data_IF_276544121935
#
_entry.id   IF_276544121935
#
_cell.length_a   1.000
_cell.length_b   1.000
_cell.length_c   1.000
_cell.angle_alpha   90.00
_cell.angle_beta   90.00
_cell.angle_gamma   90.00
#
_symmetry.space_group_name_H-M   'P 1'
#
loop_
_entity.id
_entity.type
_entity.pdbx_description
1 polymer ?
#
# COMPACT_ATOMS: atom_id res chain seq x y z
N UNK A 1 18.67 17.16 7.25
CA UNK A 1 18.82 15.61 6.76
C UNK A 1 16.89 15.60 7.13
N UNK A 2 16.36 15.04 6.22
CA UNK A 2 15.12 14.53 6.56
C UNK A 2 15.09 13.57 6.89
N UNK A 3 14.29 13.04 7.88
CA UNK A 3 13.96 11.30 8.42
C UNK A 3 13.37 10.91 7.31
N UNK A 4 14.29 9.30 7.37
CA UNK A 4 14.00 8.41 6.18
C UNK A 4 12.28 8.26 6.33
N UNK A 5 11.48 8.45 4.97
CA UNK A 5 9.67 8.10 5.18
C UNK A 5 9.08 6.86 5.87
N UNK A 6 9.83 5.85 6.23
CA UNK A 6 9.54 5.10 7.18
C UNK A 6 9.64 5.56 8.51
N UNK A 7 10.27 6.41 9.29
CA UNK A 7 10.82 7.09 10.78
C UNK A 7 9.56 7.82 11.07
N UNK A 8 9.22 8.65 9.72
CA UNK A 8 7.85 9.70 10.21
C UNK A 8 6.57 9.05 9.66
N UNK A 9 6.43 7.88 9.56
CA UNK A 9 5.12 7.53 9.11
C UNK A 9 5.14 6.88 10.61
N UNK A 10 6.17 5.87 11.22
CA UNK A 10 6.09 5.34 12.50
C UNK A 10 5.97 6.75 14.03
N UNK A 11 6.62 7.43 13.29
CA UNK A 11 6.40 8.88 14.47
C UNK A 11 4.98 9.40 14.50
N UNK A 12 4.43 9.59 13.26
CA UNK A 12 3.11 10.04 12.91
C UNK A 12 2.00 9.11 13.87
N UNK A 13 2.42 7.71 13.38
CA UNK A 13 1.12 6.83 13.63
C UNK A 13 1.58 6.69 15.35
N UNK A 14 3.04 6.67 16.35
CA UNK A 14 2.78 6.70 17.54
C UNK A 14 2.37 7.71 18.30
N UNK A 15 2.13 9.01 17.73
CA UNK A 15 1.98 10.42 18.08
C UNK A 15 0.44 10.45 17.76
N UNK A 16 -0.44 9.79 17.01
CA UNK A 16 -1.57 10.04 17.46
C UNK A 16 -2.41 8.70 17.68
N UNK A 17 -1.41 7.76 18.38
CA UNK A 17 -2.34 6.68 18.98
C UNK A 17 -2.50 7.09 20.31
N UNK A 18 -3.88 6.40 20.72
CA UNK A 18 -4.74 6.44 22.38
C UNK A 18 -3.89 6.18 23.30
N UNK A 19 -3.97 6.79 24.19
CA UNK A 19 -3.38 6.31 25.78
C UNK A 19 -3.32 4.91 25.74
N UNK A 20 -2.11 4.08 26.15
CA UNK A 20 -2.04 2.76 26.92
C UNK A 20 -2.90 1.39 25.63
N UNK A 21 -2.44 2.83 24.39
CA UNK A 21 -2.53 1.19 23.36
C UNK A 21 -1.29 0.05 23.33
N UNK A 22 -1.18 -0.79 22.61
CA UNK A 22 -0.17 -1.80 22.74
C UNK A 22 0.16 -1.77 21.66
N UNK A 23 -0.46 -2.06 20.30
CA UNK A 23 0.13 -2.38 19.00
C UNK A 23 -0.62 -1.79 17.73
N UNK A 24 0.03 -0.84 16.93
CA UNK A 24 -0.92 -0.45 15.28
C UNK A 24 -0.40 -1.62 14.41
N UNK A 25 -1.50 -2.05 13.57
CA UNK A 25 -1.33 -2.51 12.35
C UNK A 25 -1.89 -1.68 11.66
N UNK A 26 -1.01 -1.23 10.35
CA UNK A 26 -1.41 -0.15 9.20
C UNK A 26 -1.15 -1.50 8.12
N UNK A 27 -2.30 -1.76 7.06
CA UNK A 27 -1.91 -2.41 6.05
C UNK A 27 -2.39 -1.14 4.81
N UNK A 28 -1.77 -1.24 3.94
CA UNK A 28 -1.60 -0.33 2.49
C UNK A 28 -1.72 -1.35 1.01
N UNK A 29 -2.65 -0.92 0.75
CA UNK A 29 -2.95 -1.22 -0.47
C UNK A 29 -2.66 -0.10 -1.67
N UNK A 30 -1.83 -0.23 -2.72
CA UNK A 30 -2.01 1.31 -3.83
C UNK A 30 -1.56 0.92 -4.61
N UNK A 31 -2.35 1.91 -5.43
CA UNK A 31 -1.46 2.14 -7.47
C UNK A 31 -1.72 3.45 -7.23
N UNK A 32 -0.70 4.01 -8.65
CA UNK A 32 -1.10 5.20 -8.87
C UNK A 32 -2.40 6.08 -8.70
N UNK A 33 -3.48 5.13 -8.59
CA UNK A 33 -4.92 6.02 -8.95
C UNK A 33 -5.67 6.09 -7.55
N UNK A 34 -5.60 5.03 -6.68
CA UNK A 34 -5.91 4.13 -5.71
C UNK A 34 -5.37 3.83 -4.72
N UNK A 35 -5.35 4.27 -3.72
CA UNK A 35 -4.84 3.73 -2.22
C UNK A 35 -6.24 3.55 -1.40
N UNK A 36 -5.89 2.16 -0.78
CA UNK A 36 -6.53 1.73 0.49
C UNK A 36 -6.06 1.53 1.99
N UNK A 37 -6.64 2.21 3.05
CA UNK A 37 -5.49 1.55 4.23
C UNK A 37 -5.99 1.78 5.45
N UNK A 38 -5.68 0.28 5.56
CA UNK A 38 -6.44 -0.93 7.38
C UNK A 38 -5.80 -0.32 7.95
N UNK A 39 -6.59 0.05 8.95
CA UNK A 39 -6.15 0.78 10.38
C UNK A 39 -6.73 -0.53 11.42
N UNK A 40 -5.90 -0.82 12.34
CA UNK A 40 -5.80 -1.59 13.69
C UNK A 40 -5.28 -1.25 14.31
N UNK A 41 -5.88 -1.01 15.65
CA UNK A 41 -5.24 -0.42 17.25
C UNK A 41 -5.46 -1.73 18.04
N UNK A 42 -4.78 -2.35 18.89
CA UNK A 42 -5.01 -2.86 20.21
C UNK A 42 -4.65 -1.90 21.55
N UNK A 43 -5.45 -1.93 22.30
CA UNK A 43 -5.33 -2.04 23.75
C UNK A 43 -4.30 -2.65 24.27
N UNK A 44 -3.32 -2.43 25.65
CA UNK A 44 -2.92 -3.06 26.51
C UNK A 44 -3.77 -3.83 26.97
N UNK A 45 -5.23 -3.91 27.52
CA UNK A 45 -5.70 -4.37 28.22
C UNK A 45 -6.60 -5.77 26.83
N UNK A 46 -6.05 -5.44 25.80
CA UNK A 46 -6.64 -6.61 24.81
C UNK A 46 -7.98 -5.98 24.10
N UNK A 47 -8.92 -4.92 24.61
CA UNK A 47 -9.91 -4.57 23.42
C UNK A 47 -9.39 -3.65 22.26
N UNK A 48 -10.10 -3.54 21.17
CA UNK A 48 -10.13 -2.88 19.95
C UNK A 48 -9.66 -1.42 20.96
N UNK A 49 -8.75 -0.32 19.94
CA UNK A 49 -8.73 0.92 19.83
C UNK A 49 -9.14 1.31 18.90
N UNK A 50 -9.41 3.05 18.62
CA UNK A 50 -9.54 3.47 17.82
C UNK A 50 -8.70 5.38 17.54
N UNK A 51 -8.09 5.16 16.64
CA UNK A 51 -7.38 6.74 16.43
C UNK A 51 -7.72 6.77 14.65
N UNK A 52 -7.63 8.13 14.16
CA UNK A 52 -7.99 8.45 12.63
C UNK A 52 -6.61 8.44 12.42
N UNK A 53 -6.38 8.29 10.82
CA UNK A 53 -5.15 7.71 10.79
C UNK A 53 -4.61 9.75 9.95
N UNK A 54 -3.40 9.71 10.04
CA UNK A 54 -3.18 11.19 10.61
C UNK A 54 -2.70 11.42 9.06
N UNK A 55 -3.05 12.31 8.26
CA UNK A 55 -3.04 13.00 6.89
C UNK A 55 -1.71 12.96 6.45
N UNK A 56 -0.51 13.26 6.62
CA UNK A 56 0.92 13.21 6.84
C UNK A 56 1.18 11.63 6.25
N UNK A 57 0.67 10.43 7.59
CA UNK A 57 1.02 9.01 6.84
C UNK A 57 0.80 8.97 5.62
N UNK A 58 -0.83 9.42 5.15
CA UNK A 58 -0.84 9.29 3.59
C UNK A 58 -0.40 9.34 2.43
N UNK A 59 0.04 10.64 3.04
CA UNK A 59 1.16 10.91 2.03
C UNK A 59 2.35 10.70 1.95
N UNK A 60 2.84 10.43 2.35
CA UNK A 60 4.36 9.74 3.40
C UNK A 60 4.12 8.32 2.44
N UNK A 61 2.95 7.39 2.50
CA UNK A 61 3.01 6.21 1.65
C UNK A 61 3.04 6.55 0.27
N UNK A 62 2.88 7.31 -0.75
CA UNK A 62 3.14 7.74 -1.93
C UNK A 62 4.30 8.03 -1.85
N UNK A 63 4.93 8.93 -1.30
CA UNK A 63 6.60 9.01 -1.44
C UNK A 63 7.19 7.94 -1.58
N UNK A 64 7.05 7.21 -0.48
CA UNK A 64 7.97 5.82 -0.22
C UNK A 64 7.55 4.88 -1.17
N UNK A 65 6.44 5.19 -2.26
CA UNK A 65 6.62 4.10 -3.64
C UNK A 65 7.44 4.99 -4.07
N UNK A 66 7.53 5.86 -4.29
CA UNK A 66 8.37 6.19 -5.22
C UNK A 66 9.77 6.36 -4.75
N UNK A 67 10.11 5.97 -3.75
CA UNK A 67 11.54 5.97 -3.02
C UNK A 67 12.28 4.65 -3.28
N UNK A 68 10.99 3.74 -3.11
CA UNK A 68 11.13 2.36 -3.16
C UNK A 68 11.19 1.77 -4.65
N UNK A 69 10.86 2.15 -5.44
CA UNK A 69 11.00 1.90 -6.96
C UNK A 69 12.21 1.80 -7.56
N UNK A 70 11.95 0.22 -7.89
CA UNK A 70 13.24 0.10 -8.61
C UNK A 70 13.45 -0.03 -10.14
N UNK A 71 14.03 0.36 -11.39
CA UNK A 71 13.75 -0.14 -12.79
C UNK A 71 13.86 -1.29 -12.77
N UNK A 72 13.11 -1.75 -13.49
CA UNK A 72 12.31 -3.16 -14.22
C UNK A 72 11.98 -3.99 -12.80
N UNK A 73 12.19 -3.59 -11.84
CA UNK A 73 11.29 -4.44 -10.69
C UNK A 73 10.07 -3.97 -10.43
N UNK A 74 9.78 -2.21 -10.22
CA UNK A 74 8.43 -1.85 -9.86
C UNK A 74 8.74 -1.44 -8.49
N UNK A 75 7.35 -1.13 -7.67
CA UNK A 75 7.46 -0.26 -6.55
C UNK A 75 6.03 -1.76 -5.65
N UNK A 76 6.51 -2.03 -4.16
CA UNK A 76 5.30 -2.80 -4.04
C UNK A 76 3.82 -2.21 -4.38
N UNK A 77 3.06 -3.53 -3.79
CA UNK A 77 1.89 -3.49 -4.46
C UNK A 77 0.73 -3.29 -3.07
N UNK A 78 1.35 -3.66 -2.12
CA UNK A 78 0.58 -3.66 -0.40
C UNK A 78 1.60 -3.62 0.46
N UNK A 79 1.59 -2.67 1.49
CA UNK A 79 3.02 -3.19 2.84
C UNK A 79 2.12 -2.64 4.03
N UNK A 80 2.43 -3.25 4.85
CA UNK A 80 2.00 -3.66 6.43
C UNK A 80 3.20 -3.05 7.43
N UNK A 81 2.77 -2.08 8.00
CA UNK A 81 3.48 -1.58 9.51
C UNK A 81 3.23 -1.99 10.76
N UNK A 82 3.63 -2.66 11.77
CA UNK A 82 3.43 -3.25 12.75
C UNK A 82 4.80 -2.21 13.31
N UNK A 83 3.39 -1.29 14.76
CA UNK A 83 4.00 -0.33 15.98
C UNK A 83 3.75 -1.04 16.76
N UNK A 84 4.91 -1.09 17.81
CA UNK A 84 4.71 -1.41 19.13
C UNK A 84 5.38 -0.02 20.20
N UNK A 85 5.01 -0.22 21.53
CA UNK A 85 5.84 0.79 22.13
C UNK A 85 6.82 0.20 22.53
N UNK A 86 7.74 1.35 22.49
CA UNK A 86 9.81 0.95 22.95
C UNK A 86 10.10 -0.33 21.96
N UNK A 87 9.66 -1.04 20.58
CA UNK A 87 10.33 -1.38 19.97
C UNK A 87 10.17 -0.55 18.34
N UNK A 88 11.26 -0.93 17.75
CA UNK A 88 11.32 -0.35 16.03
C UNK A 88 10.32 -0.76 15.78
N UNK A 89 9.36 -0.15 14.72
CA UNK A 89 8.94 0.06 13.80
C UNK A 89 9.28 -1.09 12.89
N UNK A 90 8.22 -2.39 12.24
CA UNK A 90 8.27 -3.35 11.21
C UNK A 90 7.72 -2.79 10.03
N UNK A 91 8.57 -2.85 8.72
CA UNK A 91 7.95 -2.89 7.88
C UNK A 91 7.95 -3.99 6.95
N UNK A 92 6.47 -4.62 6.12
CA UNK A 92 7.15 -5.68 5.47
C UNK A 92 5.96 -4.72 3.83
N UNK A 93 6.88 -5.32 2.55
CA UNK A 93 6.14 -4.77 1.56
C UNK A 93 6.16 -5.58 0.12
N UNK A 94 4.79 -5.99 -0.38
CA UNK A 94 4.60 -7.11 -1.07
C UNK A 94 4.57 -6.42 -2.53
N UNK A 95 5.70 -7.32 -3.40
CA UNK A 95 6.05 -6.55 -5.06
C UNK A 95 4.90 -7.41 -5.69
N UNK A 96 4.93 -8.52 -5.05
CA UNK A 96 4.29 -9.78 -6.21
C UNK A 96 2.96 -10.18 -5.89
N UNK A 97 2.58 -10.39 -4.67
CA UNK A 97 1.10 -10.63 -4.38
C UNK A 97 -0.15 -9.87 -4.65
N UNK A 98 -1.36 -10.52 -4.77
CA UNK A 98 -2.30 -9.41 -5.14
C UNK A 98 -2.39 -8.88 -4.09
N UNK A 99 -3.14 -7.46 -3.93
CA UNK A 99 -3.63 -7.00 -2.97
C UNK A 99 -5.25 -6.99 -2.55
N UNK A 100 -5.81 -8.14 -3.57
CA UNK A 100 -7.25 -8.47 -3.51
C UNK A 100 -8.33 -7.28 -2.94
N UNK A 101 -7.86 -6.26 -4.15
CA UNK A 101 -8.75 -5.01 -3.55
C UNK A 101 -10.33 -5.24 -3.61
N UNK A 102 -11.14 -4.48 -2.89
CA UNK A 102 -12.51 -4.52 -2.58
C UNK A 102 -13.06 -2.96 -2.12
N UNK A 103 -14.26 -3.13 -3.50
CA UNK A 103 -14.44 -3.56 -5.04
C UNK A 103 -13.28 -3.26 -5.69
N UNK A 104 -13.37 -4.59 -6.55
CA UNK A 104 -12.18 -4.49 -7.30
C UNK A 104 -11.96 -3.58 -8.17
N UNK A 105 -10.92 -2.94 -8.63
CA UNK A 105 -10.33 -1.66 -9.29
C UNK A 105 -10.51 -2.07 -10.67
N UNK A 106 -10.78 -1.12 -11.86
CA UNK A 106 -10.89 -1.07 -13.13
C UNK A 106 -9.42 -1.49 -13.62
N UNK A 107 -8.80 -2.44 -14.23
CA UNK A 107 -7.64 -2.95 -15.02
C UNK A 107 -6.55 -1.87 -15.37
N UNK A 108 -7.21 -0.79 -15.87
CA UNK A 108 -6.66 0.59 -16.48
C UNK A 108 -5.45 1.21 -14.81
N UNK A 109 -5.90 1.49 -14.09
CA UNK A 109 -5.33 1.65 -12.67
C UNK A 109 -4.37 0.64 -12.69
N UNK A 110 -4.26 -0.41 -12.87
CA UNK A 110 -2.95 -0.91 -13.21
C UNK A 110 -2.33 -1.17 -13.95
N UNK A 111 -2.69 -0.70 -15.50
CA UNK A 111 -2.00 -0.61 -16.32
C UNK A 111 -1.45 1.05 -16.11
N UNK A 112 -1.91 2.20 -15.22
CA UNK A 112 -1.42 3.38 -15.43
C UNK A 112 -0.33 3.01 -13.89
N UNK A 113 -0.58 2.03 -13.36
CA UNK A 113 0.59 2.09 -12.17
C UNK A 113 1.80 1.03 -12.93
N UNK A 114 1.58 0.43 -13.73
CA UNK A 114 2.84 -0.21 -14.79
C UNK A 114 3.86 1.10 -15.14
N UNK A 115 2.74 2.27 -16.11
CA UNK A 115 3.33 2.84 -16.81
C UNK A 115 4.37 4.05 -15.78
N UNK A 116 3.91 4.45 -14.78
CA UNK A 116 4.52 5.01 -13.45
C UNK A 116 5.52 3.90 -12.92
N UNK A 117 5.30 2.62 -13.08
CA UNK A 117 6.53 1.88 -11.89
C UNK A 117 6.82 1.00 -13.01
N UNK A 118 7.17 1.48 -13.85
CA UNK A 118 7.66 -0.31 -15.22
C UNK A 118 8.65 -1.21 -14.20
N UNK A 119 7.78 -2.43 -15.24
CA UNK A 119 8.30 -3.79 -14.75
C UNK A 119 8.46 -4.45 -15.62
N UNK A 120 9.82 -5.02 -15.96
CA UNK A 120 10.22 -6.32 -16.87
C UNK A 120 9.08 -7.53 -16.88
N UNK A 121 9.04 -7.94 -17.92
CA UNK A 121 8.27 -9.04 -18.13
C UNK A 121 8.22 -10.28 -16.84
N UNK A 122 9.62 -10.62 -16.68
CA UNK A 122 9.95 -11.88 -15.60
C UNK A 122 9.27 -11.10 -14.09
N UNK A 123 8.71 -9.64 -13.98
CA UNK A 123 8.39 -9.06 -12.79
C UNK A 123 7.24 -8.67 -12.75
N UNK A 124 6.41 -8.83 -13.54
CA UNK A 124 4.76 -9.02 -13.60
C UNK A 124 4.09 -10.02 -12.97
N UNK A 125 3.19 -9.96 -12.02
CA UNK A 125 3.03 -11.21 -11.59
C UNK A 125 2.18 -11.66 -12.30
N UNK A 126 1.23 -13.23 -12.01
CA UNK A 126 0.81 -13.91 -12.84
C UNK A 126 -0.78 -12.86 -12.76
N UNK A 127 -1.07 -12.91 -11.38
CA UNK A 127 -2.67 -11.86 -11.32
C UNK A 127 -2.85 -10.78 -12.43
N UNK A 128 -1.60 -10.16 -12.33
CA UNK A 128 -1.55 -8.91 -12.93
C UNK A 128 -1.97 -8.94 -14.55
N UNK A 129 -0.60 -9.78 -15.24
CA UNK A 129 -0.84 -10.32 -16.33
C UNK A 129 -2.47 -10.48 -16.89
N UNK A 130 -3.19 -11.47 -15.93
CA UNK A 130 -4.23 -12.26 -16.10
C UNK A 130 -4.96 -10.72 -16.22
N UNK A 131 -5.19 -9.94 -15.38
CA UNK A 131 -6.42 -8.78 -15.04
C UNK A 131 -6.01 -7.91 -16.24
N UNK A 132 -4.87 -7.64 -16.53
CA UNK A 132 -4.35 -6.49 -18.22
C UNK A 132 -4.90 -7.41 -18.97
N UNK A 133 -5.17 -8.76 -19.59
CA UNK A 133 -5.51 -9.31 -20.85
C UNK A 133 -7.52 -9.13 -20.55
N UNK A 134 -7.48 -9.93 -19.25
CA UNK A 134 -8.83 -9.36 -19.08
C UNK A 134 -9.65 -8.06 -19.47
N UNK A 135 -8.71 -7.18 -18.98
CA UNK A 135 -9.35 -5.90 -19.44
C UNK A 135 -9.21 -5.33 -20.77
N UNK A 136 -8.01 -5.44 -21.80
CA UNK A 136 -7.65 -5.41 -23.07
C UNK A 136 -8.70 -6.32 -23.74
N UNK A 137 -9.28 -6.98 -23.80
CA UNK A 137 -10.65 -7.56 -24.26
C UNK A 137 -11.76 -7.02 -24.09
N UNK A 138 -12.36 -6.45 -22.76
CA UNK A 138 -12.86 -5.93 -22.21
C UNK A 138 -13.48 -4.64 -22.94
N UNK A 139 -12.28 -3.82 -23.15
CA UNK A 139 -12.02 -2.51 -23.99
C UNK A 139 -12.66 -2.49 -25.26
N UNK A 140 -11.84 -3.95 -25.84
CA UNK A 140 -11.84 -4.17 -27.83
C UNK A 140 -13.59 -4.67 -27.52
N UNK A 141 -14.38 -5.32 -26.77
CA UNK A 141 -15.58 -5.71 -26.95
C UNK A 141 -16.29 -4.11 -27.11
N UNK A 142 -16.13 -2.95 -25.99
CA UNK A 142 -16.69 -1.95 -26.23
C UNK A 142 -16.52 -0.98 -26.86
N UNK A 143 -15.60 -1.02 -27.81
CA UNK A 143 -15.14 -0.58 -28.62
C UNK A 143 -15.95 -0.84 -30.38
N UNK A 144 -16.74 -2.19 -30.25
CA UNK A 144 -17.10 -2.82 -31.26
C UNK A 144 -18.50 -2.64 -31.64
N UNK A 145 -19.34 -2.19 -30.42
CA UNK A 145 -20.36 -1.70 -30.35
C UNK A 145 -20.58 -0.19 -30.84
#
# INVERSE_FOLDING_TARGET
>A
MTDPVPAEIATALGNAAPPGWAEIVLTVSATVVANDFALQVRMRDGSPGSMELPAPVKAAFRALRDEMYEPGRGTWFSAKVVLRPDSPAEFTYDLDGDPNWWPPLHPSAFTRDLEAYPRDDEHVPAWLRKLLDEGGEQERLRAQE
#
